data_IF_123888040057
#
_entry.id   IF_123888040057
#
_cell.length_a   1.000
_cell.length_b   1.000
_cell.length_c   1.000
_cell.angle_alpha   90.00
_cell.angle_beta   90.00
_cell.angle_gamma   90.00
#
_symmetry.space_group_name_H-M   'P 1'
#
loop_
_entity.id
_entity.type
_entity.pdbx_description
1 polymer ?
#
# COMPACT_ATOMS: atom_id res chain seq x y z
N UNK A 1 3.46 -9.29 -1.10
CA UNK A 1 3.15 -10.02 0.28
C UNK A 1 4.43 -9.45 1.35
N UNK A 2 3.53 -8.96 2.25
CA UNK A 2 4.43 -8.49 3.38
C UNK A 2 5.44 -10.04 4.34
N UNK A 3 6.20 -10.04 3.81
CA UNK A 3 6.83 -11.29 4.98
C UNK A 3 7.30 -10.38 6.38
N UNK A 4 6.77 -10.45 7.61
CA UNK A 4 7.63 -9.68 8.79
C UNK A 4 8.83 -10.48 9.63
N UNK A 5 9.93 -10.36 10.10
CA UNK A 5 10.46 -10.71 11.24
C UNK A 5 10.68 -10.04 12.52
N UNK A 6 9.99 -10.37 13.56
CA UNK A 6 10.14 -10.30 14.66
C UNK A 6 10.84 -10.52 16.01
N UNK A 7 11.95 -9.95 16.31
CA UNK A 7 13.29 -10.44 17.23
C UNK A 7 12.58 -10.30 18.50
N UNK A 8 12.49 -9.24 18.66
CA UNK A 8 12.11 -8.68 19.96
C UNK A 8 10.39 -8.38 19.82
N UNK A 9 10.03 -8.44 21.17
CA UNK A 9 8.72 -8.11 21.34
C UNK A 9 8.33 -6.36 21.32
N UNK A 10 8.03 -6.23 20.36
CA UNK A 10 7.58 -5.19 20.43
C UNK A 10 6.20 -5.52 20.38
N UNK A 11 5.33 -4.03 20.56
CA UNK A 11 3.76 -4.04 20.23
C UNK A 11 3.44 -3.58 18.69
N UNK A 12 2.96 -4.71 18.13
CA UNK A 12 2.00 -3.61 16.96
C UNK A 12 0.71 -3.28 17.08
N UNK A 13 0.60 -2.11 17.11
CA UNK A 13 -0.53 -1.52 17.03
C UNK A 13 -1.54 -1.56 16.36
N UNK A 14 -1.31 -1.53 15.08
CA UNK A 14 -2.79 -1.97 14.25
C UNK A 14 -1.76 -2.35 12.70
N UNK A 15 -2.64 -2.56 11.29
CA UNK A 15 -2.48 -2.30 10.50
C UNK A 15 -2.46 -0.77 9.93
N UNK A 16 -1.28 -0.28 9.51
CA UNK A 16 -1.16 1.07 9.30
C UNK A 16 -1.75 1.52 7.91
N UNK A 17 -1.40 0.82 7.04
CA UNK A 17 -1.89 0.28 5.31
C UNK A 17 -1.74 -0.63 4.53
N UNK A 18 -2.66 -0.80 3.46
CA UNK A 18 -2.46 -1.95 2.81
C UNK A 18 -2.51 -1.30 1.48
N UNK A 19 -1.42 -1.59 0.98
CA UNK A 19 -1.27 -1.15 -1.03
C UNK A 19 -1.24 -1.97 -2.03
N UNK A 20 -2.37 -1.41 -2.60
CA UNK A 20 -3.04 -2.27 -3.82
C UNK A 20 -2.62 -1.80 -4.76
N UNK A 21 -1.46 -2.42 -5.38
CA UNK A 21 -1.30 -2.27 -7.46
C UNK A 21 -2.44 -2.28 -8.46
N UNK A 22 -2.40 -0.97 -9.00
CA UNK A 22 -3.91 -0.95 -10.02
C UNK A 22 -3.26 -0.67 -10.99
N UNK A 23 -3.79 -1.19 -12.10
CA UNK A 23 -3.78 -0.31 -13.49
C UNK A 23 -4.18 1.11 -14.09
N UNK A 24 -4.73 1.53 -13.04
CA UNK A 24 -5.16 3.38 -13.24
C UNK A 24 -6.43 2.73 -12.17
N UNK A 25 -6.02 4.26 -11.44
CA UNK A 25 -6.42 4.46 -10.27
C UNK A 25 -7.88 4.98 -10.41
N UNK A 26 -7.94 5.85 -11.71
CA UNK A 26 -9.85 6.27 -11.83
C UNK A 26 -10.67 5.12 -12.19
N UNK A 27 -10.07 4.22 -12.68
CA UNK A 27 -10.57 3.07 -12.82
C UNK A 27 -11.06 2.01 -11.49
N UNK A 28 -10.30 2.49 -10.79
CA UNK A 28 -9.74 2.03 -9.25
C UNK A 28 -10.85 2.64 -8.52
N UNK A 29 -11.00 3.82 -8.37
CA UNK A 29 -11.53 4.48 -7.67
C UNK A 29 -13.29 4.07 -7.44
N UNK A 30 -13.93 3.89 -9.30
CA UNK A 30 -15.34 3.42 -9.37
C UNK A 30 -15.43 2.13 -8.19
N UNK A 31 -15.14 1.29 -8.15
CA UNK A 31 -14.76 0.76 -6.94
C UNK A 31 -14.94 0.97 -5.66
N UNK A 32 -13.65 1.40 -5.38
CA UNK A 32 -13.53 2.14 -3.99
C UNK A 32 -14.21 3.16 -3.56
N UNK A 33 -14.28 4.18 -4.15
CA UNK A 33 -14.94 5.35 -4.15
C UNK A 33 -16.25 5.02 -3.82
N UNK A 34 -17.02 4.47 -5.18
CA UNK A 34 -18.35 4.70 -5.74
C UNK A 34 -19.53 3.28 -5.00
N UNK A 35 -18.62 1.95 -5.34
CA UNK A 35 -19.37 1.40 -5.06
C UNK A 35 -19.09 0.80 -3.71
N UNK A 36 -18.15 0.80 -2.82
CA UNK A 36 -17.90 0.83 -1.46
C UNK A 36 -17.71 1.91 -0.65
N UNK A 37 -17.82 3.29 -0.89
CA UNK A 37 -18.38 3.78 -0.20
C UNK A 37 -16.79 4.52 0.62
N UNK A 38 -16.12 4.31 0.05
CA UNK A 38 -14.49 5.29 0.86
C UNK A 38 -14.37 6.42 -0.01
N UNK A 39 -13.62 7.55 1.05
CA UNK A 39 -13.72 8.78 0.53
C UNK A 39 -11.89 8.85 0.22
N UNK A 40 -11.83 9.25 -1.04
CA UNK A 40 -10.67 9.59 -0.79
C UNK A 40 -9.96 11.20 -0.78
N UNK A 41 -8.89 10.97 0.07
CA UNK A 41 -8.15 11.97 0.95
C UNK A 41 -7.03 12.63 -0.11
N UNK A 42 -6.63 11.85 -0.94
CA UNK A 42 -5.35 12.81 -1.90
C UNK A 42 -4.86 11.60 -2.88
N UNK A 43 -4.86 12.36 -3.82
CA UNK A 43 -3.91 11.71 -4.47
C UNK A 43 -1.82 12.12 -5.04
N UNK A 44 -1.25 11.50 -4.62
CA UNK A 44 0.25 12.15 -4.92
C UNK A 44 1.25 11.45 -5.92
N UNK A 45 2.12 12.12 -6.45
CA UNK A 45 3.09 11.72 -6.99
C UNK A 45 4.01 11.25 -6.55
N UNK A 46 4.87 10.15 -6.84
CA UNK A 46 6.12 9.56 -5.99
C UNK A 46 7.34 9.25 -7.20
N UNK A 47 7.67 10.64 -7.91
CA UNK A 47 8.69 9.98 -8.92
C UNK A 47 10.19 9.44 -8.73
N UNK A 48 10.31 9.31 -7.11
CA UNK A 48 11.11 8.61 -6.93
C UNK A 48 11.01 7.19 -6.67
N UNK A 49 9.53 6.81 -6.99
CA UNK A 49 9.46 5.75 -6.95
C UNK A 49 8.42 5.12 -8.40
N UNK A 50 8.56 6.24 -8.95
CA UNK A 50 7.66 5.96 -10.09
C UNK A 50 6.03 5.30 -10.25
N UNK A 51 5.20 6.23 -9.41
CA UNK A 51 4.12 5.42 -8.73
C UNK A 51 3.55 7.10 -8.84
N UNK A 52 1.95 6.53 -8.95
CA UNK A 52 0.86 7.28 -8.11
C UNK A 52 0.04 6.70 -7.26
N UNK A 53 0.30 7.61 -6.32
CA UNK A 53 -0.57 7.08 -5.15
C UNK A 53 -2.00 7.80 -4.57
N UNK A 54 -2.96 6.90 -4.55
CA UNK A 54 -3.98 7.27 -4.17
C UNK A 54 -4.80 7.16 -2.59
N UNK A 55 -4.74 7.72 -1.76
CA UNK A 55 -5.21 7.32 -0.19
C UNK A 55 -6.61 7.56 0.16
N UNK A 56 -7.04 6.09 0.48
CA UNK A 56 -8.52 5.96 1.40
C UNK A 56 -9.07 5.54 2.65
N UNK A 57 -8.55 6.49 3.28
CA UNK A 57 -8.34 6.19 4.79
C UNK A 57 -10.21 5.09 5.01
N UNK A 58 -9.43 4.67 5.89
CA UNK A 58 -10.66 3.36 6.39
C UNK A 58 -10.42 3.57 8.23
N UNK A 59 -11.12 4.24 8.44
CA UNK A 59 -10.62 4.46 10.09
C UNK A 59 -9.65 4.57 10.52
N UNK A 60 -8.59 4.02 11.25
CA UNK A 60 -7.42 4.15 11.81
C UNK A 60 -6.76 3.19 10.59
N UNK A 61 -6.85 2.51 9.45
CA UNK A 61 -5.83 2.07 8.57
C UNK A 61 -6.21 3.11 7.18
N UNK A 62 -5.94 2.78 6.26
CA UNK A 62 -5.85 3.57 4.81
C UNK A 62 -5.76 2.40 3.95
N UNK A 63 -6.42 2.73 3.10
CA UNK A 63 -6.04 1.67 1.52
C UNK A 63 -5.20 2.97 0.59
N UNK A 64 -4.03 2.15 0.18
CA UNK A 64 -3.39 3.07 -0.98
C UNK A 64 -3.26 2.64 -2.46
N UNK A 65 -3.70 2.78 -3.15
CA UNK A 65 -3.89 2.30 -4.56
C UNK A 65 -3.01 2.84 -5.37
N UNK A 66 -1.67 2.13 -5.79
CA UNK A 66 -0.50 2.42 -6.33
C UNK A 66 -0.37 2.14 -7.90
N UNK A 67 -0.77 3.27 -9.06
CA UNK A 67 -0.33 3.25 -9.71
C UNK A 67 1.24 3.12 -10.84
N UNK A 68 1.74 2.04 -11.38
CA UNK A 68 2.87 2.79 -11.60
C UNK A 68 3.05 3.66 -13.08
N UNK A 69 4.08 4.70 -13.04
CA UNK A 69 4.14 5.86 -13.93
C UNK A 69 5.27 5.26 -15.34
N UNK A 70 5.97 3.98 -14.50
CA UNK A 70 7.12 3.68 -16.00
C UNK A 70 6.60 2.05 -15.77
N UNK A 71 7.21 1.36 -17.08
CA UNK A 71 7.13 0.16 -17.21
C UNK A 71 8.25 -0.85 -16.52
N UNK A 72 9.52 0.25 -16.03
CA UNK A 72 10.66 -0.66 -15.59
C UNK A 72 10.33 -0.66 -13.99
N UNK A 73 9.88 -0.34 -13.16
CA UNK A 73 10.18 0.02 -11.92
C UNK A 73 9.41 -1.45 -10.98
N UNK A 74 9.52 -1.43 -9.78
CA UNK A 74 9.21 -2.66 -9.16
C UNK A 74 7.77 -3.17 -9.68
N UNK A 75 7.00 -2.34 -9.35
CA UNK A 75 5.13 -2.29 -9.06
C UNK A 75 5.01 -2.62 -10.12
N UNK A 76 5.41 -2.01 -11.01
CA UNK A 76 5.39 -2.46 -12.91
C UNK A 76 5.55 -3.92 -13.05
N UNK A 77 6.75 -4.18 -12.70
CA UNK A 77 7.06 -5.58 -13.05
C UNK A 77 6.35 -6.23 -11.97
N UNK A 78 5.68 -6.52 -10.94
CA UNK A 78 4.40 -6.87 -10.09
C UNK A 78 3.65 -6.80 -10.67
N UNK A 79 2.76 -5.71 -11.35
CA UNK A 79 1.31 -5.64 -11.86
C UNK A 79 1.33 -6.65 -13.63
N UNK A 80 2.55 -6.28 -13.96
CA UNK A 80 2.46 -7.31 -15.47
C UNK A 80 2.90 -8.98 -14.65
N UNK A 81 3.39 -9.44 -13.36
CA UNK A 81 3.77 -10.52 -13.46
C UNK A 81 2.24 -11.00 -12.77
N UNK A 82 1.71 -10.72 -12.10
CA UNK A 82 0.71 -11.01 -10.72
C UNK A 82 -0.32 -10.01 -11.12
N UNK A 83 -0.83 -9.07 -11.78
CA UNK A 83 -1.92 -8.36 -12.31
C UNK A 83 -2.32 -7.36 -11.07
N UNK A 84 -3.89 -6.80 -11.23
CA UNK A 84 -4.04 -6.04 -9.60
C UNK A 84 -3.96 -6.58 -8.80
N UNK A 85 -3.76 -6.16 -7.60
CA UNK A 85 -3.80 -7.23 -6.71
C UNK A 85 -3.11 -6.39 -5.04
N UNK A 86 -3.15 -6.71 -3.63
CA UNK A 86 -2.17 -6.94 -2.54
C UNK A 86 -1.00 -6.73 -2.84
N UNK A 87 -0.14 -5.63 -2.83
CA UNK A 87 1.46 -5.57 -2.83
C UNK A 87 1.92 -5.53 -1.34
N UNK A 88 1.52 -4.24 -0.42
CA UNK A 88 1.96 -5.25 0.73
C UNK A 88 0.96 -4.39 1.86
N UNK A 89 1.70 -4.88 3.33
CA UNK A 89 0.49 -4.75 4.45
C UNK A 89 1.91 -3.90 5.12
N UNK A 90 1.38 -2.75 5.17
CA UNK A 90 2.43 -1.91 6.27
C UNK A 90 1.93 -1.84 7.84
N UNK A 91 2.58 -2.67 9.11
CA UNK A 91 2.03 -2.09 10.15
C UNK A 91 3.13 -1.31 11.11
N UNK A 92 2.06 -0.88 12.05
CA UNK A 92 2.63 0.05 12.57
C UNK A 92 2.89 -0.57 14.25
N UNK A 93 4.15 -0.14 14.56
CA UNK A 93 4.84 -1.04 15.56
C UNK A 93 4.62 0.16 16.95
N UNK A 94 5.14 -0.22 17.62
CA UNK A 94 5.31 1.17 19.17
C UNK A 94 7.02 1.51 19.20
N UNK A 95 7.85 0.49 18.86
CA UNK A 95 9.30 0.44 18.53
C UNK A 95 9.45 -0.30 17.50
N UNK A 96 10.50 0.18 16.60
CA UNK A 96 10.86 -0.60 15.26
C UNK A 96 12.37 -0.82 15.59
N UNK A 97 12.91 -0.51 16.11
CA UNK A 97 14.34 -0.78 16.95
C UNK A 97 14.04 -1.92 18.01
N UNK A 98 13.19 -1.91 18.70
CA UNK A 98 12.73 -3.20 19.92
C UNK A 98 12.35 -4.19 19.06
N UNK A 99 11.08 -4.38 18.06
CA UNK A 99 10.50 -5.50 16.78
C UNK A 99 11.92 -6.18 16.41
N UNK A 100 12.81 -4.99 15.85
CA UNK A 100 13.85 -5.64 15.16
C UNK A 100 13.41 -6.51 13.55
N UNK A 101 12.18 -5.72 12.77
CA UNK A 101 11.27 -5.91 11.75
C UNK A 101 12.13 -5.88 10.36
N UNK A 102 11.51 -7.09 9.98
CA UNK A 102 12.09 -6.59 8.44
C UNK A 102 11.22 -7.25 7.18
N UNK A 103 10.64 -6.64 6.25
CA UNK A 103 9.91 -6.37 5.42
C UNK A 103 10.25 -6.53 3.99
N UNK A 104 9.29 -7.25 3.56
CA UNK A 104 9.84 -7.41 1.92
C UNK A 104 8.68 -7.35 0.92
#
# INVERSE_FOLDING_TARGET
MVQAYIKEIGVIKKIDHIGIVVNDIEEALKVYQQALGLSLAKIQERPDQAVTIAFLPTGESEIELVQPVTSDSGVAKFLQKRGEGIHHICLEVDDIEKTGMVQE
#
